data_IF_186747104139
#
_entry.id   IF_186747104139
#
_cell.length_a   1.000
_cell.length_b   1.000
_cell.length_c   1.000
_cell.angle_alpha   90.00
_cell.angle_beta   90.00
_cell.angle_gamma   90.00
#
_symmetry.space_group_name_H-M   'P 1'
#
loop_
_entity.id
_entity.type
_entity.pdbx_description
1 polymer ?
#
# COMPACT_ATOMS: atom_id res chain seq x y z
N UNK A 1 5.41 9.26 -4.77
CA UNK A 1 6.34 7.93 -4.64
C UNK A 1 5.67 7.33 -5.67
N UNK A 2 5.99 6.02 -5.99
CA UNK A 2 5.26 4.86 -7.03
C UNK A 2 3.86 4.22 -6.51
N UNK A 3 2.77 4.02 -7.60
CA UNK A 3 1.59 3.45 -7.19
C UNK A 3 2.26 2.21 -6.45
N UNK A 4 0.93 1.74 -5.12
CA UNK A 4 1.29 0.48 -4.13
C UNK A 4 -0.42 0.23 -4.40
N UNK A 5 -1.24 0.86 -3.90
CA UNK A 5 -2.20 -0.20 -4.31
C UNK A 5 -3.50 1.21 -4.09
N UNK A 6 -4.89 0.73 -5.14
CA UNK A 6 -5.84 1.41 -5.34
C UNK A 6 -6.80 0.85 -4.53
N UNK A 7 -7.49 2.04 -3.97
CA UNK A 7 -8.31 1.97 -2.80
C UNK A 7 -9.74 2.62 -3.99
N UNK A 8 -10.78 1.74 -4.08
CA UNK A 8 -12.05 1.62 -4.45
C UNK A 8 -13.62 2.29 -3.48
N UNK A 9 -13.75 3.41 -3.71
CA UNK A 9 -14.83 3.45 -2.35
C UNK A 9 -15.78 4.61 -3.13
N UNK A 10 -17.21 3.97 -3.62
CA UNK A 10 -18.42 4.56 -4.07
C UNK A 10 -18.11 5.68 -5.05
N UNK A 11 -17.58 5.00 -6.07
CA UNK A 11 -17.60 5.46 -7.76
C UNK A 11 -15.89 6.82 -7.08
N UNK A 12 -15.19 6.68 -6.35
CA UNK A 12 -14.03 7.16 -6.69
C UNK A 12 -12.76 6.09 -6.08
N UNK A 13 -11.41 6.92 -6.68
CA UNK A 13 -10.35 5.79 -6.65
C UNK A 13 -9.38 6.95 -5.68
N UNK A 14 -9.03 5.68 -5.09
CA UNK A 14 -7.93 6.61 -4.20
C UNK A 14 -6.29 5.66 -3.95
N UNK A 15 -5.63 6.26 -4.93
CA UNK A 15 -4.21 5.50 -5.04
C UNK A 15 -3.27 6.19 -3.80
N UNK A 16 -3.07 5.04 -2.85
CA UNK A 16 -1.49 5.17 -1.94
C UNK A 16 -0.82 4.70 -2.79
N UNK A 17 0.36 5.37 -2.39
CA UNK A 17 1.45 5.91 -2.84
C UNK A 17 2.62 5.34 -2.19
N UNK A 18 3.92 5.05 -2.51
CA UNK A 18 5.35 5.03 -1.35
C UNK A 18 5.21 6.44 -1.04
N UNK A 19 5.60 6.50 0.15
CA UNK A 19 6.33 7.48 0.82
C UNK A 19 7.28 7.79 0.70
N UNK A 20 8.45 6.65 0.58
CA UNK A 20 9.82 6.81 0.36
C UNK A 20 10.30 5.53 -0.36
N UNK A 21 11.60 5.50 -1.06
CA UNK A 21 12.22 4.85 -1.66
C UNK A 21 12.77 3.38 -0.50
N UNK A 22 12.06 2.00 -1.32
CA UNK A 22 12.30 0.97 -0.25
C UNK A 22 11.30 0.08 -1.21
N UNK A 23 11.58 -1.40 -0.19
CA UNK A 23 11.38 -3.09 -0.79
C UNK A 23 9.81 -2.87 -0.65
N UNK A 24 8.58 -3.52 -1.00
CA UNK A 24 7.55 -4.20 -0.77
C UNK A 24 7.62 -5.53 0.01
N UNK A 25 7.88 -5.32 1.17
CA UNK A 25 8.05 -6.91 2.15
C UNK A 25 6.77 -7.72 1.93
N UNK A 26 6.03 -7.29 2.24
CA UNK A 26 4.51 -7.72 2.42
C UNK A 26 3.30 -7.32 1.99
N UNK A 27 2.06 -7.92 0.82
CA UNK A 27 1.11 -6.80 0.73
C UNK A 27 0.15 -7.84 1.70
N UNK A 28 -1.02 -7.45 2.17
CA UNK A 28 -2.07 -8.36 3.24
C UNK A 28 -3.34 -8.42 2.76
N UNK A 29 -3.46 -7.48 1.24
CA UNK A 29 -4.69 -7.50 1.03
C UNK A 29 -4.83 -8.23 -0.44
N UNK A 30 -5.79 -8.57 -0.78
CA UNK A 30 -6.35 -8.89 -2.53
C UNK A 30 -6.79 -7.88 -3.08
N UNK A 31 -7.16 -8.23 -4.59
CA UNK A 31 -7.50 -7.78 -5.39
C UNK A 31 -9.63 -8.14 -4.82
N UNK A 32 -10.12 -6.89 -4.63
CA UNK A 32 -11.67 -6.58 -4.40
C UNK A 32 -12.03 -6.67 -3.08
N UNK A 33 -10.90 -7.13 -1.88
CA UNK A 33 -10.85 -7.48 -0.98
C UNK A 33 -11.45 -5.59 -0.18
N UNK A 34 -12.74 -6.00 0.85
CA UNK A 34 -12.75 -5.05 1.49
C UNK A 34 -12.15 -4.69 2.72
N UNK A 35 -11.61 -3.14 3.15
CA UNK A 35 -10.56 -2.69 3.71
C UNK A 35 -10.75 -1.81 5.10
N UNK A 36 -11.07 -1.71 5.79
CA UNK A 36 -11.25 -0.52 6.89
C UNK A 36 -9.90 0.32 7.36
N UNK A 37 -10.85 1.23 8.41
CA UNK A 37 -10.02 2.84 8.40
C UNK A 37 -8.67 1.73 9.36
N UNK A 38 -7.32 2.12 9.38
CA UNK A 38 -6.17 1.97 9.90
C UNK A 38 -5.86 0.39 9.57
N UNK A 39 -6.62 -0.56 8.68
CA UNK A 39 -6.07 -1.72 8.15
C UNK A 39 -4.54 -1.95 7.68
N UNK A 40 -3.66 -2.20 8.00
CA UNK A 40 -2.29 -2.49 7.72
C UNK A 40 -2.79 -3.38 5.75
N UNK A 41 -2.01 -2.58 5.39
CA UNK A 41 -2.56 -3.40 3.39
C UNK A 41 -1.41 -3.47 2.97
N UNK A 42 0.20 -2.76 3.39
CA UNK A 42 1.05 -3.53 2.65
C UNK A 42 2.23 -2.87 3.50
N UNK A 43 3.85 -3.28 3.58
CA UNK A 43 4.54 -3.44 4.95
C UNK A 43 6.15 -2.97 3.93
N UNK A 44 6.55 -1.86 3.63
CA UNK A 44 7.44 -1.36 2.76
C UNK A 44 8.67 -0.86 3.82
N UNK A 45 10.01 -1.73 3.33
CA UNK A 45 10.99 -1.49 4.48
C UNK A 45 11.88 -0.46 3.20
N UNK A 46 12.55 1.31 4.23
CA UNK A 46 13.40 1.56 3.50
C UNK A 46 14.26 1.18 2.80
N UNK A 47 15.30 1.36 1.49
CA UNK A 47 16.21 1.04 1.18
C UNK A 47 17.34 1.34 2.07
N UNK A 48 17.48 2.60 2.66
CA UNK A 48 18.39 3.04 3.44
C UNK A 48 18.29 1.88 4.95
N UNK A 49 17.48 1.09 5.48
CA UNK A 49 17.78 0.17 6.45
C UNK A 49 17.59 -1.22 6.00
N UNK A 50 17.57 -1.93 4.55
CA UNK A 50 17.85 -3.21 4.22
C UNK A 50 19.39 -3.04 4.36
N UNK A 51 20.34 -4.19 5.53
CA UNK A 51 21.36 -4.41 5.22
C UNK A 51 21.88 -5.68 4.84
#
# INVERSE_FOLDING_TARGET
GDPIVVLEAMKMQHTLRAADVGQVQQITVTENMQVDAGQVMAVIVPLSEAN
#
